data_IF_758727346763
#
_entry.id   IF_758727346763
#
_cell.length_a   1.000
_cell.length_b   1.000
_cell.length_c   1.000
_cell.angle_alpha   90.00
_cell.angle_beta   90.00
_cell.angle_gamma   90.00
#
_symmetry.space_group_name_H-M   'P 1'
#
loop_
_entity.id
_entity.type
_entity.pdbx_description
1 polymer ?
#
# COMPACT_ATOMS: atom_id res chain seq x y z
N UNK A 1 -0.85 1.76 -17.91
CA UNK A 1 0.36 1.00 -16.84
C UNK A 1 1.63 1.33 -16.87
N UNK A 2 1.95 2.36 -17.98
CA UNK A 2 3.32 3.20 -17.27
C UNK A 2 2.93 4.12 -16.21
N UNK A 3 2.34 4.34 -15.97
CA UNK A 3 2.19 5.41 -14.71
C UNK A 3 2.67 5.09 -13.55
N UNK A 4 2.04 3.80 -12.94
CA UNK A 4 2.78 2.87 -11.67
C UNK A 4 4.16 2.82 -11.61
N UNK A 5 4.62 2.75 -13.13
CA UNK A 5 6.41 2.64 -12.79
C UNK A 5 6.59 3.86 -13.16
N UNK A 6 6.65 4.90 -13.34
CA UNK A 6 6.79 6.45 -13.17
C UNK A 6 6.55 7.00 -12.33
N UNK A 7 5.72 6.57 -11.61
CA UNK A 7 5.50 7.16 -10.16
C UNK A 7 5.81 6.51 -9.34
N UNK A 8 6.08 5.54 -8.93
CA UNK A 8 7.28 4.23 -8.24
C UNK A 8 8.37 5.17 -8.39
N UNK A 9 9.05 5.11 -9.77
CA UNK A 9 10.63 5.56 -9.55
C UNK A 9 10.88 6.74 -8.89
N UNK A 10 9.92 7.64 -9.08
CA UNK A 10 10.07 9.10 -8.28
C UNK A 10 10.09 9.05 -6.63
N UNK A 11 9.28 7.55 -6.37
CA UNK A 11 9.00 7.63 -4.77
C UNK A 11 10.67 6.73 -4.07
N UNK A 12 11.26 6.31 -5.41
CA UNK A 12 12.53 5.23 -3.97
C UNK A 12 13.37 5.77 -3.53
N UNK A 13 13.22 7.20 -3.33
CA UNK A 13 14.47 7.56 -2.78
C UNK A 13 13.87 8.66 -1.96
N UNK A 14 13.22 8.69 -1.03
CA UNK A 14 12.92 9.08 0.27
C UNK A 14 12.70 8.28 1.61
N UNK A 15 13.64 8.21 2.46
CA UNK A 15 13.49 7.77 3.91
C UNK A 15 11.89 7.20 4.26
N UNK A 16 12.29 5.54 4.38
CA UNK A 16 11.13 5.04 5.77
C UNK A 16 9.46 4.63 5.42
N UNK A 17 8.81 5.38 4.92
CA UNK A 17 6.97 5.26 5.29
C UNK A 17 6.42 5.26 3.59
N UNK A 18 6.23 4.66 3.05
CA UNK A 18 5.85 4.56 1.36
C UNK A 18 3.98 4.77 1.80
N UNK A 19 3.58 4.47 3.20
CA UNK A 19 2.43 4.55 3.32
C UNK A 19 1.97 6.29 3.47
N UNK A 20 2.84 6.67 4.12
CA UNK A 20 2.68 8.01 4.75
C UNK A 20 2.86 8.99 3.44
N UNK A 21 3.59 8.91 2.51
CA UNK A 21 3.71 9.41 1.53
C UNK A 21 2.61 9.57 0.49
N UNK A 22 1.78 7.89 0.74
CA UNK A 22 0.56 8.10 -0.48
C UNK A 22 -0.44 8.64 0.12
N UNK A 23 -0.31 8.79 1.52
CA UNK A 23 -1.57 9.10 2.44
C UNK A 23 -1.08 10.82 3.04
N UNK A 24 -0.25 11.80 2.73
CA UNK A 24 -0.32 12.85 3.54
C UNK A 24 -0.52 13.30 4.61
N UNK A 25 -2.68 13.11 3.95
CA UNK A 25 -3.34 14.13 5.13
C UNK A 25 -3.85 13.13 5.86
N UNK A 26 -3.27 11.91 5.84
CA UNK A 26 -3.75 10.90 6.76
C UNK A 26 -2.73 10.31 7.57
N UNK A 27 -1.98 11.07 7.31
CA UNK A 27 -0.40 10.51 8.48
C UNK A 27 -0.64 9.88 9.71
N UNK A 28 -1.26 10.85 10.57
CA UNK A 28 -1.62 10.49 11.74
C UNK A 28 -2.44 9.50 12.62
N UNK A 29 -3.46 9.56 11.43
CA UNK A 29 -4.36 8.54 11.52
C UNK A 29 -4.10 7.17 11.44
N UNK A 30 -3.01 6.94 10.52
CA UNK A 30 -1.57 6.11 9.80
C UNK A 30 -1.34 5.50 11.14
N UNK A 31 -0.34 6.39 11.78
CA UNK A 31 0.15 6.26 12.96
C UNK A 31 -0.22 5.52 14.20
N UNK A 32 -1.32 6.33 14.24
CA UNK A 32 -2.61 5.74 15.38
C UNK A 32 -3.18 4.48 14.88
N UNK A 33 -3.47 4.42 13.64
CA UNK A 33 -4.46 2.73 13.78
C UNK A 33 -2.93 2.15 13.58
N UNK A 34 -1.52 1.90 13.23
CA UNK A 34 -0.49 1.33 13.04
C UNK A 34 -0.20 1.23 14.91
N UNK A 35 -0.44 1.87 15.82
CA UNK A 35 0.00 1.79 17.02
C UNK A 35 -1.29 0.98 17.68
N UNK A 36 -2.33 1.27 17.58
CA UNK A 36 -3.73 0.62 18.22
C UNK A 36 -4.40 -0.85 17.46
N UNK A 37 -4.35 -0.64 16.13
CA UNK A 37 -5.01 -2.14 16.00
C UNK A 37 -3.40 -2.67 14.81
N UNK A 38 -3.53 -4.09 15.58
CA UNK A 38 -2.02 -4.49 15.83
C UNK A 38 -2.61 -5.33 14.28
N UNK A 39 -3.37 -5.49 13.06
CA UNK A 39 -3.97 -6.08 11.83
C UNK A 39 -3.42 -4.96 11.06
N UNK A 40 -3.77 -3.92 11.39
CA UNK A 40 -3.16 -2.81 10.35
C UNK A 40 -1.62 -2.64 10.81
N UNK A 41 -0.97 -2.74 11.68
CA UNK A 41 0.45 -2.66 11.91
C UNK A 41 1.10 -3.84 10.63
N UNK A 42 0.43 -5.08 10.89
CA UNK A 42 0.78 -5.94 10.03
C UNK A 42 0.70 -6.03 8.21
N UNK A 43 -0.64 -4.90 8.45
CA UNK A 43 -0.57 -4.86 7.08
C UNK A 43 0.24 -3.82 6.16
N UNK A 44 0.18 -2.81 6.89
CA UNK A 44 1.39 -1.79 6.99
C UNK A 44 2.67 -3.20 6.88
N UNK A 45 3.46 -3.27 7.26
CA UNK A 45 5.11 -3.90 7.65
C UNK A 45 4.75 -4.96 6.02
N UNK A 46 3.50 -5.83 5.45
CA UNK A 46 3.46 -6.63 4.66
C UNK A 46 3.46 -5.77 3.07
N UNK A 47 2.85 -4.56 3.11
CA UNK A 47 2.87 -3.35 1.93
C UNK A 47 4.71 -3.09 1.83
N UNK A 48 5.09 -2.67 3.06
CA UNK A 48 6.80 -2.40 2.59
C UNK A 48 7.69 -3.61 2.09
N UNK A 49 7.22 -4.78 2.78
CA UNK A 49 7.49 -6.09 2.03
C UNK A 49 7.45 -6.23 0.89
N UNK A 50 6.23 -6.29 0.43
CA UNK A 50 6.05 -6.59 -1.03
C UNK A 50 6.95 -4.79 -1.96
N UNK A 51 6.67 -3.87 -1.34
CA UNK A 51 7.36 -2.75 -2.41
C UNK A 51 8.93 -3.30 -2.67
N UNK A 52 9.33 -3.50 -1.40
CA UNK A 52 10.89 -3.62 -1.39
C UNK A 52 11.20 -4.50 -1.98
N UNK A 53 10.33 -5.84 -1.98
CA UNK A 53 10.64 -7.30 -2.79
C UNK A 53 10.15 -6.64 -4.39
N UNK A 54 9.69 -6.10 -4.67
CA UNK A 54 9.23 -5.64 -6.26
C UNK A 54 10.29 -4.85 -6.95
N UNK A 55 10.99 -3.67 -5.72
CA UNK A 55 11.90 -3.11 -5.98
C UNK A 55 13.10 -3.96 -6.62
N UNK A 56 13.65 -4.63 -5.56
CA UNK A 56 14.41 -6.01 -5.69
C UNK A 56 14.55 -6.75 -7.14
N UNK A 57 13.45 -7.10 -7.24
CA UNK A 57 13.14 -7.38 -8.44
C UNK A 57 13.31 -6.51 -10.35
N UNK A 58 12.55 -5.30 -9.91
CA UNK A 58 13.20 -4.60 -11.01
C UNK A 58 14.45 -3.88 -11.33
N UNK A 59 15.13 -4.27 -9.37
CA UNK A 59 16.76 -3.92 -9.65
C UNK A 59 17.63 -4.88 -10.24
N UNK A 60 16.86 -6.06 -10.86
CA UNK A 60 17.28 -7.34 -11.13
C UNK A 60 18.18 -8.11 -10.42
N UNK A 61 17.99 -7.60 -8.94
CA UNK A 61 18.67 -8.28 -7.97
C UNK A 61 17.96 -9.43 -7.39
N UNK A 62 16.81 -9.81 -7.53
CA UNK A 62 15.89 -11.22 -7.62
C UNK A 62 14.85 -11.23 -9.28
N UNK A 63 15.79 -12.82 -9.91
CA UNK A 63 14.82 -12.87 -10.66
C UNK A 63 13.45 -13.50 -10.56
N UNK A 64 12.22 -12.54 -10.76
CA UNK A 64 11.11 -13.37 -10.72
C UNK A 64 11.27 -13.44 -12.10
N UNK A 65 9.58 -14.41 -12.41
CA UNK A 65 9.09 -14.44 -13.38
C UNK A 65 7.83 -13.50 -13.32
N UNK A 66 8.02 -13.01 -14.99
CA UNK A 66 7.26 -11.87 -15.40
C UNK A 66 5.68 -12.33 -14.79
N UNK A 67 4.75 -13.29 -14.66
CA UNK A 67 3.76 -13.34 -13.53
C UNK A 67 3.78 -13.58 -12.61
N UNK A 68 4.77 -13.77 -11.99
CA UNK A 68 4.97 -13.38 -10.60
C UNK A 68 5.15 -12.10 -9.95
N UNK A 69 5.88 -11.38 -10.83
CA UNK A 69 6.20 -9.78 -10.39
C UNK A 69 4.46 -9.07 -10.70
N UNK A 70 3.84 -9.43 -11.36
CA UNK A 70 2.65 -9.32 -11.84
C UNK A 70 1.43 -9.96 -10.66
N UNK A 71 1.61 -10.41 -10.21
CA UNK A 71 0.98 -11.02 -9.27
C UNK A 71 1.46 -10.43 -7.50
N UNK A 72 2.24 -9.79 -7.61
CA UNK A 72 2.59 -8.82 -6.76
C UNK A 72 2.40 -7.20 -6.75
N UNK A 73 2.61 -6.94 -7.88
CA UNK A 73 1.95 -5.80 -7.99
C UNK A 73 0.43 -5.77 -7.99
N UNK A 74 -0.49 -6.63 -8.33
CA UNK A 74 -1.86 -6.77 -7.92
C UNK A 74 -2.03 -6.76 -6.75
N UNK A 75 -1.45 -7.62 -5.66
CA UNK A 75 -1.54 -7.46 -4.41
C UNK A 75 -0.89 -6.15 -3.74
N UNK A 76 -0.29 -5.54 -4.15
CA UNK A 76 -0.16 -4.14 -3.71
C UNK A 76 -1.09 -3.06 -3.76
N UNK A 77 -1.77 -3.35 -4.99
CA UNK A 77 -2.93 -2.67 -5.01
C UNK A 77 -3.80 -2.90 -4.38
N UNK A 78 -4.29 -4.18 -3.68
CA UNK A 78 -5.40 -4.36 -2.98
C UNK A 78 -4.91 -4.40 -1.81
N UNK A 79 -3.37 -4.29 -0.96
CA UNK A 79 -3.14 -3.92 0.25
C UNK A 79 -3.18 -2.56 0.14
N UNK A 80 -3.52 -1.67 -0.59
CA UNK A 80 -3.52 -0.22 -0.81
C UNK A 80 -5.30 0.09 -0.86
N UNK A 81 -6.05 -0.59 -1.44
CA UNK A 81 -7.38 -0.45 -1.52
C UNK A 81 -7.54 -1.43 0.01
N UNK A 82 -7.37 -2.15 0.98
CA UNK A 82 -7.30 -2.65 2.15
C UNK A 82 -6.99 -1.11 3.07
N UNK A 83 -5.99 -0.18 2.96
CA UNK A 83 -5.39 0.65 3.81
C UNK A 83 -6.18 1.81 3.24
N UNK A 84 -6.65 1.96 2.37
CA UNK A 84 -7.56 3.02 1.89
C UNK A 84 -8.72 2.74 2.46
N UNK A 85 -9.83 1.72 3.09
CA UNK A 85 -10.75 1.13 3.22
C UNK A 85 -10.59 1.18 5.18
N UNK A 86 -9.45 0.73 5.99
CA UNK A 86 -9.32 1.24 7.18
C UNK A 86 -9.39 3.17 7.55
N UNK A 87 -8.55 3.42 6.64
CA UNK A 87 -8.41 5.16 6.79
C UNK A 87 -10.10 5.67 6.32
N UNK A 88 -10.57 5.47 5.56
CA UNK A 88 -11.84 5.85 5.72
C UNK A 88 -12.35 5.62 6.96
N UNK A 89 -12.82 6.70 7.47
CA UNK A 89 -13.85 6.87 8.67
C UNK A 89 -14.74 5.82 8.48
N UNK A 90 -15.62 4.61 8.91
CA UNK A 90 -16.74 3.49 9.11
C UNK A 90 -17.43 4.61 8.45
N UNK A 91 -17.90 5.06 7.53
CA UNK A 91 -18.77 5.38 7.11
C UNK A 91 -19.45 4.28 6.06
N UNK A 92 -19.71 3.31 7.08
CA UNK A 92 -20.85 2.32 7.04
C UNK A 92 -22.03 3.27 6.83
N UNK A 93 -22.06 3.88 6.06
CA UNK A 93 -23.93 4.06 5.81
C UNK A 93 -24.64 3.52 6.59
N UNK A 94 -24.86 4.73 7.65
CA UNK A 94 -26.32 4.91 8.37
C UNK A 94 -27.19 5.52 7.97
N UNK A 95 -28.30 4.37 7.37
CA UNK A 95 -29.51 4.55 6.99
C UNK A 95 -29.83 4.70 5.73
N UNK A 96 -30.77 4.15 4.92
CA UNK A 96 -31.85 4.27 3.92
C UNK A 96 -30.93 4.02 2.42
N UNK A 97 -31.15 3.24 1.53
CA UNK A 97 -31.44 3.50 0.28
C UNK A 97 -31.11 1.85 -0.48
N UNK A 98 -32.39 1.24 -0.58
CA UNK A 98 -33.02 0.63 -1.16
C UNK A 98 -34.11 0.33 -1.42
N UNK A 99 -34.88 1.48 -2.62
CA UNK A 99 -36.23 1.67 -2.86
C UNK A 99 -36.63 0.39 -3.73
#
# INVERSE_FOLDING_TARGET
MLILVIFWSISMHIEHHPLVHDFPEQRAELHELRQNDPDFARLADDYEALDKRICRVEEGIELLADDALTALKQQRVELKDRVASRLKPATTCCGCCQG
#
